data_IF_781009569316
#
_entry.id   IF_781009569316
#
_cell.length_a   1.000
_cell.length_b   1.000
_cell.length_c   1.000
_cell.angle_alpha   90.00
_cell.angle_beta   90.00
_cell.angle_gamma   90.00
#
_symmetry.space_group_name_H-M   'P 1'
#
loop_
_entity.id
_entity.type
_entity.pdbx_description
1 polymer ?
#
# COMPACT_ATOMS: atom_id res chain seq x y z
N UNK A 1 -17.71 -12.03 -16.84
CA UNK A 1 -18.03 -11.16 -16.46
C UNK A 1 -18.45 -11.06 -14.76
N UNK A 2 -18.96 -12.19 -14.58
CA UNK A 2 -19.74 -12.44 -12.72
C UNK A 2 -18.80 -12.61 -11.93
N UNK A 3 -17.62 -13.61 -12.42
CA UNK A 3 -16.04 -13.97 -11.91
C UNK A 3 -15.43 -12.50 -11.54
N UNK A 4 -15.07 -11.83 -12.47
CA UNK A 4 -14.15 -11.24 -12.39
C UNK A 4 -14.59 -9.62 -11.02
N UNK A 5 -16.09 -9.35 -11.23
CA UNK A 5 -16.79 -8.89 -9.91
C UNK A 5 -16.99 -9.42 -8.62
N UNK A 6 -16.78 -10.48 -8.41
CA UNK A 6 -16.76 -11.58 -7.13
C UNK A 6 -15.19 -11.71 -6.25
N UNK A 7 -14.30 -11.71 -7.37
CA UNK A 7 -12.79 -11.27 -7.02
C UNK A 7 -12.54 -9.96 -6.76
N UNK A 8 -13.06 -8.92 -6.97
CA UNK A 8 -12.60 -7.53 -6.61
C UNK A 8 -13.94 -7.03 -5.08
N UNK A 9 -15.09 -7.96 -5.12
CA UNK A 9 -15.32 -7.73 -4.09
C UNK A 9 -15.18 -8.65 -2.87
N UNK A 10 -14.23 -9.95 -3.05
CA UNK A 10 -13.33 -10.58 -2.67
C UNK A 10 -12.39 -9.61 -1.98
N UNK A 11 -11.39 -8.90 -2.89
CA UNK A 11 -10.19 -7.83 -2.49
C UNK A 11 -10.59 -6.49 -1.34
N UNK A 12 -11.87 -6.38 -1.72
CA UNK A 12 -12.24 -5.01 -0.69
C UNK A 12 -12.55 -5.78 0.36
N UNK A 13 -12.97 -7.03 0.60
CA UNK A 13 -13.39 -7.31 1.90
C UNK A 13 -12.00 -7.93 2.92
N UNK A 14 -11.52 -8.45 2.15
CA UNK A 14 -10.01 -8.71 2.41
C UNK A 14 -9.27 -7.18 2.89
N UNK A 15 -8.77 -6.50 2.45
CA UNK A 15 -8.45 -5.19 2.63
C UNK A 15 -9.10 -4.30 3.77
N UNK A 16 -10.73 -4.78 3.66
CA UNK A 16 -11.63 -3.98 4.90
C UNK A 16 -10.85 -4.47 6.39
N UNK A 17 -10.70 -6.41 6.27
CA UNK A 17 -10.62 -7.19 7.06
C UNK A 17 -9.35 -6.52 7.64
N UNK A 18 -8.10 -6.52 6.63
CA UNK A 18 -6.70 -6.20 7.37
C UNK A 18 -6.57 -4.59 7.95
N UNK A 19 -7.63 -4.01 7.48
CA UNK A 19 -7.34 -2.50 7.77
C UNK A 19 -7.95 -2.18 9.28
N UNK A 20 -8.99 -2.83 9.17
CA UNK A 20 -10.01 -3.32 10.97
C UNK A 20 -8.80 -4.28 12.24
N UNK A 21 -7.94 -4.56 11.51
CA UNK A 21 -7.27 -5.38 12.15
C UNK A 21 -5.95 -4.52 12.57
N UNK A 22 -5.69 -3.89 11.60
CA UNK A 22 -4.30 -3.42 11.71
C UNK A 22 -4.60 -2.04 12.85
N UNK A 23 -5.80 -1.56 12.61
CA UNK A 23 -5.92 -0.45 13.36
C UNK A 23 -6.67 -0.96 14.83
N UNK A 24 -7.44 -1.75 14.99
CA UNK A 24 -7.58 -2.41 16.18
C UNK A 24 -6.91 -3.14 16.92
N UNK A 25 -5.94 -4.24 16.26
CA UNK A 25 -5.00 -4.64 17.23
C UNK A 25 -3.34 -4.71 17.08
N UNK A 26 -3.16 -3.62 15.81
CA UNK A 26 -2.16 -3.50 15.57
C UNK A 26 -1.04 -4.76 14.83
N UNK A 27 -1.83 -5.47 14.38
CA UNK A 27 -1.25 -7.07 14.32
C UNK A 27 -2.45 -6.95 13.14
N UNK A 28 -2.13 -8.06 11.86
CA UNK A 28 -2.89 -8.49 10.83
C UNK A 28 -2.01 -9.79 11.10
N UNK A 29 -3.48 -10.69 10.90
CA UNK A 29 -2.90 -12.18 10.56
C UNK A 29 -2.46 -12.41 9.36
N UNK A 30 -1.47 -13.74 9.91
CA UNK A 30 -0.52 -13.84 8.86
C UNK A 30 -0.80 -14.36 7.54
N UNK A 31 -2.32 -15.39 7.55
CA UNK A 31 -2.64 -15.87 6.48
C UNK A 31 -3.52 -15.15 5.44
N UNK A 32 -3.52 -13.46 5.67
CA UNK A 32 -4.38 -12.87 4.72
C UNK A 32 -3.43 -12.49 4.32
N UNK A 33 -2.00 -12.17 4.42
CA UNK A 33 -1.04 -11.74 3.18
C UNK A 33 -1.09 -12.59 2.01
N UNK A 34 -1.21 -13.94 1.91
CA UNK A 34 -0.94 -14.99 0.98
C UNK A 34 -2.02 -14.97 0.48
N UNK A 35 -3.04 -15.04 0.83
CA UNK A 35 -4.58 -14.71 0.16
C UNK A 35 -4.94 -13.58 -0.86
N UNK A 36 -4.09 -12.28 0.05
CA UNK A 36 -4.32 -10.88 -0.60
C UNK A 36 -3.35 -10.85 -2.31
N UNK A 37 -2.08 -11.92 -2.23
CA UNK A 37 -1.23 -11.40 -2.90
C UNK A 37 -1.48 -12.62 -4.03
N UNK A 38 -2.67 -14.01 -3.82
CA UNK A 38 -2.83 -14.86 -4.98
C UNK A 38 -4.04 -13.73 -5.29
N UNK A 39 -5.15 -12.91 -4.66
CA UNK A 39 -5.85 -12.07 -5.16
C UNK A 39 -5.70 -11.50 -6.33
N UNK A 40 -5.07 -10.47 -5.94
CA UNK A 40 -3.83 -9.42 -6.34
C UNK A 40 -3.42 -10.18 -8.22
N UNK A 41 -2.74 -11.01 -7.74
CA UNK A 41 -2.08 -12.14 -8.88
C UNK A 41 -3.45 -12.48 -9.81
N UNK A 42 -3.96 -12.74 -9.49
CA UNK A 42 -5.32 -13.43 -9.79
C UNK A 42 -5.91 -12.18 -11.02
N UNK A 43 -5.69 -11.23 -10.30
CA UNK A 43 -6.62 -9.77 -10.89
C UNK A 43 -5.22 -8.78 -12.06
N UNK A 44 -3.90 -9.76 -12.33
CA UNK A 44 -3.23 -8.89 -13.35
C UNK A 44 -2.68 -10.63 -13.64
N UNK A 45 -2.78 -10.61 -14.24
CA UNK A 45 -2.35 -11.66 -15.16
C UNK A 45 -0.87 -11.51 -16.18
N UNK A 46 -0.61 -10.24 -16.41
CA UNK A 46 0.50 -9.57 -17.43
C UNK A 46 1.19 -9.26 -16.23
N UNK A 47 1.05 -9.93 -15.50
CA UNK A 47 2.89 -9.80 -14.22
C UNK A 47 4.06 -9.59 -14.84
N UNK A 48 5.02 -8.90 -15.25
CA UNK A 48 6.33 -9.00 -15.60
C UNK A 48 7.03 -9.22 -14.11
N UNK A 49 7.62 -10.51 -14.02
CA UNK A 49 9.01 -9.91 -13.38
C UNK A 49 9.89 -9.25 -13.33
N UNK A 50 10.48 -8.39 -13.84
CA UNK A 50 11.34 -7.35 -13.38
C UNK A 50 10.48 -6.59 -12.76
N UNK A 51 9.41 -6.20 -13.11
CA UNK A 51 8.36 -5.25 -12.14
C UNK A 51 8.66 -5.42 -11.03
N UNK A 52 7.80 -6.59 -10.49
CA UNK A 52 8.32 -7.51 -8.66
C UNK A 52 9.47 -6.76 -8.70
N UNK A 53 10.91 -7.34 -9.08
CA UNK A 53 12.14 -7.04 -8.62
C UNK A 53 12.37 -5.90 -8.35
N UNK A 54 12.18 -5.12 -9.48
CA UNK A 54 11.71 -3.64 -9.21
C UNK A 54 11.39 -2.79 -7.83
N UNK A 55 9.94 -3.30 -7.43
CA UNK A 55 9.06 -2.63 -6.63
C UNK A 55 9.45 -3.45 -5.25
N UNK A 56 10.02 -4.79 -5.52
CA UNK A 56 10.87 -5.92 -4.45
C UNK A 56 12.10 -5.07 -3.74
N UNK A 57 12.82 -4.75 -5.04
CA UNK A 57 13.93 -3.77 -4.70
C UNK A 57 13.80 -2.09 -4.14
N UNK A 58 13.10 -1.70 -4.34
CA UNK A 58 11.98 -0.69 -4.04
C UNK A 58 12.02 -0.65 -2.55
N UNK A 59 11.46 -1.48 -2.31
CA UNK A 59 11.05 -1.55 -0.74
C UNK A 59 11.89 -1.77 -0.04
N UNK A 60 13.33 -2.69 -0.17
CA UNK A 60 13.98 -3.38 0.64
C UNK A 60 15.24 -2.21 0.55
N UNK A 61 15.23 -1.37 -0.69
CA UNK A 61 16.06 0.27 -0.23
C UNK A 61 15.36 0.88 0.82
N UNK A 62 13.95 1.30 0.45
CA UNK A 62 13.48 2.01 1.41
C UNK A 62 13.32 1.41 2.94
N UNK A 63 13.32 0.09 3.29
CA UNK A 63 13.89 -0.22 4.74
C UNK A 63 15.11 -0.06 4.87
N UNK A 64 16.25 -0.18 4.32
CA UNK A 64 17.31 0.15 4.63
C UNK A 64 17.70 1.08 4.76
N UNK A 65 17.03 2.47 3.94
CA UNK A 65 17.33 3.81 4.26
C UNK A 65 16.41 4.30 5.23
N UNK A 66 15.73 3.70 5.87
CA UNK A 66 14.91 3.95 6.86
C UNK A 66 15.73 3.67 8.33
N UNK A 67 16.41 2.21 8.05
CA UNK A 67 17.08 1.25 9.02
C UNK A 67 18.42 2.25 9.63
N UNK A 68 18.84 2.59 8.46
CA UNK A 68 20.49 3.54 8.15
C UNK A 68 20.01 4.96 9.19
N UNK A 69 18.72 5.02 8.82
CA UNK A 69 18.15 7.07 9.68
C UNK A 69 18.11 6.75 11.25
N UNK A 70 17.47 5.44 11.50
CA UNK A 70 17.11 5.56 13.03
C UNK A 70 18.40 4.96 13.61
N UNK A 71 19.38 4.15 12.59
CA UNK A 71 20.34 3.74 13.90
C UNK A 71 20.98 4.98 13.98
N UNK A 72 21.26 5.91 13.12
CA UNK A 72 22.40 6.92 13.16
C UNK A 72 21.88 7.98 14.23
N UNK A 73 20.57 8.19 14.00
CA UNK A 73 19.75 8.59 15.31
C UNK A 73 19.56 8.71 16.34
N UNK A 74 19.30 7.01 16.90
CA UNK A 74 19.74 6.46 18.25
C UNK A 74 20.74 5.71 18.00
N UNK A 75 21.89 5.72 17.47
CA UNK A 75 23.48 5.56 18.12
C UNK A 75 23.23 4.07 17.94
N UNK A 76 22.92 3.31 17.94
CA UNK A 76 22.45 1.51 17.88
C UNK A 76 21.58 1.08 17.08
N UNK A 77 22.54 -0.24 16.48
CA UNK A 77 21.97 -0.92 15.72
C UNK A 77 19.96 -1.23 16.38
N UNK A 78 19.19 -0.40 15.39
CA UNK A 78 17.76 -0.36 16.05
C UNK A 78 16.96 -1.36 15.02
N UNK A 79 16.57 -2.63 15.41
CA UNK A 79 15.78 -3.70 14.37
C UNK A 79 14.18 -2.73 14.09
N UNK A 80 14.42 -1.96 13.15
CA UNK A 80 13.01 -1.33 13.11
C UNK A 80 12.02 -2.22 12.96
N UNK A 81 11.66 -3.50 12.82
CA UNK A 81 10.41 -4.08 12.33
C UNK A 81 10.06 -4.61 13.90
N UNK A 82 10.78 -4.28 15.06
CA UNK A 82 10.38 -4.80 16.63
C UNK A 82 9.78 -3.38 16.90
N UNK A 83 10.26 -2.37 16.85
CA UNK A 83 9.98 -1.04 17.32
C UNK A 83 8.85 -0.02 16.73
N UNK A 84 9.15 0.14 15.70
CA UNK A 84 8.72 1.45 14.80
C UNK A 84 8.23 0.93 13.79
N UNK A 85 8.12 -0.22 13.28
CA UNK A 85 7.64 -0.73 11.75
C UNK A 85 6.79 -2.35 11.93
N UNK A 86 5.47 -2.20 11.71
CA UNK A 86 5.13 -3.35 11.98
C UNK A 86 5.23 -4.62 10.85
N UNK A 87 5.61 -5.68 11.26
CA UNK A 87 5.77 -6.90 10.11
C UNK A 87 4.52 -6.78 8.83
N UNK A 88 3.08 -6.22 9.58
CA UNK A 88 2.43 -6.71 8.50
C UNK A 88 2.46 -5.08 7.65
N UNK A 89 3.07 -3.93 7.88
CA UNK A 89 3.31 -3.07 7.43
C UNK A 89 4.33 -3.66 5.77
N UNK A 90 5.33 -4.00 6.27
CA UNK A 90 6.39 -4.86 5.21
C UNK A 90 5.63 -5.51 3.99
N UNK A 91 4.96 -7.13 4.67
CA UNK A 91 4.07 -8.06 3.81
C UNK A 91 3.09 -6.98 2.95
N UNK A 92 2.37 -5.99 3.79
CA UNK A 92 1.52 -4.99 2.61
C UNK A 92 2.38 -4.69 1.29
N UNK A 93 3.22 -3.78 2.11
CA UNK A 93 3.50 -3.26 0.75
C UNK A 93 4.46 -4.69 -0.36
N UNK A 94 4.81 -5.43 0.34
CA UNK A 94 5.32 -6.87 -0.63
C UNK A 94 4.38 -7.19 -1.46
N UNK A 95 3.16 -7.31 -0.86
CA UNK A 95 1.26 -7.94 -1.72
C UNK A 95 1.51 -7.01 -2.63
N UNK A 96 1.71 -5.85 -2.43
CA UNK A 96 1.25 -4.27 -3.30
C UNK A 96 2.69 -4.04 -4.63
N UNK A 97 3.71 -4.78 -4.27
CA UNK A 97 4.71 -4.68 -5.03
C UNK A 97 4.47 -5.59 -5.61
N UNK A 98 3.75 -6.72 -5.90
CA UNK A 98 3.54 -8.02 -6.85
C UNK A 98 2.38 -7.56 -7.76
N UNK A 99 1.65 -6.30 -7.52
CA UNK A 99 0.06 -5.88 -7.91
C UNK A 99 0.67 -4.56 -8.75
N UNK A 100 1.00 -3.76 -9.07
CA UNK A 100 2.10 -2.48 -9.58
C UNK A 100 2.87 -2.49 -10.26
N UNK A 101 2.71 -1.62 -11.22
CA UNK A 101 3.85 -1.47 -12.00
C UNK A 101 4.83 -0.44 -11.12
N UNK A 102 6.25 -0.09 -11.83
CA UNK A 102 7.49 0.41 -10.56
C UNK A 102 6.91 1.74 -10.55
N UNK A 103 6.37 2.64 -11.74
CA UNK A 103 5.95 3.81 -11.42
C UNK A 103 4.59 3.75 -10.81
N UNK A 104 3.36 3.16 -11.12
CA UNK A 104 2.41 3.43 -9.97
C UNK A 104 2.72 3.16 -8.78
N UNK A 105 3.32 2.22 -8.28
CA UNK A 105 3.68 1.64 -7.04
C UNK A 105 4.63 2.91 -6.33
N UNK A 106 5.66 3.05 -6.94
CA UNK A 106 6.39 4.44 -6.38
C UNK A 106 5.41 5.38 -5.83
N UNK A 107 4.00 6.16 -7.00
CA UNK A 107 3.13 6.99 -6.84
C UNK A 107 2.71 6.61 -5.58
N UNK A 108 1.85 5.78 -5.92
CA UNK A 108 0.83 5.06 -4.70
C UNK A 108 1.34 5.36 -3.41
N UNK A 109 2.87 4.50 -3.29
CA UNK A 109 3.54 4.36 -1.89
C UNK A 109 4.07 6.05 -1.53
N UNK A 110 4.18 6.97 -1.96
CA UNK A 110 4.42 8.15 -1.85
C UNK A 110 3.68 9.40 -1.50
N UNK A 111 1.91 9.14 -2.27
CA UNK A 111 1.24 9.51 -2.45
C UNK A 111 0.45 9.39 -0.73
N UNK A 112 0.12 8.09 -0.70
CA UNK A 112 -0.58 7.42 0.83
C UNK A 112 0.39 7.78 1.83
N UNK A 113 1.80 7.35 1.68
CA UNK A 113 2.58 8.39 2.78
C UNK A 113 2.34 9.33 3.54
N UNK A 114 2.02 10.72 2.31
CA UNK A 114 2.04 11.88 2.25
C UNK A 114 0.62 12.14 2.67
N UNK A 115 -0.48 11.48 2.23
CA UNK A 115 -1.39 11.87 2.77
C UNK A 115 -1.68 11.02 4.37
N UNK A 116 -1.55 10.21 4.52
CA UNK A 116 -1.23 9.94 5.69
C UNK A 116 -0.41 10.61 7.16
N UNK A 117 0.53 11.13 6.06
CA UNK A 117 1.07 11.99 7.37
C UNK A 117 1.25 13.27 7.97
N UNK A 118 0.14 13.66 6.36
CA UNK A 118 -0.54 14.98 6.75
C UNK A 118 -1.77 14.93 7.37
N UNK A 119 -2.52 13.84 7.10
CA UNK A 119 -3.72 13.35 7.93
C UNK A 119 -3.17 13.08 9.49
N UNK A 120 -2.28 12.19 9.92
CA UNK A 120 -2.19 12.06 11.24
C UNK A 120 -1.23 13.32 11.54
N UNK A 121 -0.57 13.55 11.14
CA UNK A 121 0.54 15.45 11.28
C UNK A 121 -0.95 16.01 12.16
N UNK A 122 -2.12 16.60 11.25
CA UNK A 122 -2.59 17.39 11.70
C UNK A 122 -3.96 16.91 12.81
N UNK A 123 -4.49 15.50 12.96
CA UNK A 123 -4.73 15.34 14.43
C UNK A 123 -3.56 15.57 15.52
N UNK A 124 -2.73 14.56 15.20
CA UNK A 124 -1.67 15.16 16.22
C UNK A 124 -1.86 16.57 16.64
N UNK A 125 -1.86 17.46 16.21
CA UNK A 125 -1.72 19.30 16.55
C UNK A 125 -2.57 19.44 17.21
N UNK A 126 -3.58 19.01 16.42
CA UNK A 126 -5.39 19.29 17.46
C UNK A 126 -5.52 18.24 18.79
N UNK A 127 -5.19 17.41 19.08
CA UNK A 127 -5.92 16.41 19.88
C UNK A 127 -4.39 16.02 20.82
N UNK A 128 -3.47 16.34 20.65
CA UNK A 128 -2.20 15.71 21.39
C UNK A 128 -2.43 14.41 22.07
N UNK A 129 -3.09 13.45 21.10
CA UNK A 129 -2.87 12.14 22.08
C UNK A 129 -1.88 11.46 22.88
N UNK A 130 -1.62 11.12 23.84
CA UNK A 130 -0.66 10.14 24.29
C UNK A 130 -0.63 8.55 24.00
N UNK A 131 0.82 8.50 23.84
CA UNK A 131 1.14 6.84 22.90
C UNK A 131 -0.02 6.72 21.46
N UNK A 132 0.01 8.14 20.77
CA UNK A 132 -0.44 7.31 19.58
C UNK A 132 0.24 6.82 18.88
N UNK A 133 0.25 5.69 18.32
CA UNK A 133 1.07 5.48 16.74
C UNK A 133 0.48 5.15 15.54
N UNK A 134 1.01 4.82 14.10
CA UNK A 134 0.41 5.60 13.39
C UNK A 134 -0.49 3.66 12.62
N UNK A 135 -1.34 3.02 12.38
CA UNK A 135 -1.11 1.74 11.66
C UNK A 135 -1.72 2.09 10.43
N UNK A 136 -0.32 2.05 9.84
CA UNK A 136 0.31 2.80 8.36
C UNK A 136 -0.26 1.28 7.10
N UNK A 137 -0.09 0.32 7.24
CA UNK A 137 -0.80 -0.63 6.61
C UNK A 137 -2.42 -0.52 6.76
N UNK A 138 -3.16 -0.12 7.66
CA UNK A 138 -4.57 0.11 7.37
C UNK A 138 -5.01 1.19 6.70
N UNK A 139 -4.51 2.45 6.97
CA UNK A 139 -4.71 3.34 6.25
C UNK A 139 -4.30 3.62 4.79
N UNK A 140 -2.48 2.50 4.60
CA UNK A 140 -2.78 2.47 3.03
C UNK A 140 -3.44 1.56 2.32
N UNK A 141 -4.49 0.57 3.11
CA UNK A 141 -5.13 -0.21 2.40
C UNK A 141 -6.27 0.25 2.19
N UNK A 142 -6.78 1.58 3.22
CA UNK A 142 -7.98 2.38 3.13
C UNK A 142 -7.89 2.93 1.70
N UNK A 143 -6.62 3.59 1.39
CA UNK A 143 -6.00 4.44 0.53
C UNK A 143 -6.56 3.79 -1.06
N UNK A 144 -5.62 2.53 -0.75
CA UNK A 144 -6.36 1.23 -1.89
C UNK A 144 -7.51 1.35 -2.28
N UNK A 145 -8.56 1.05 -1.29
CA UNK A 145 -9.32 1.21 -1.46
C UNK A 145 -10.38 1.96 -2.69
N UNK A 146 -9.93 3.07 -1.86
CA UNK A 146 -10.66 4.47 -3.01
C UNK A 146 -9.72 3.98 -4.02
N UNK A 147 -8.73 4.16 -4.37
CA UNK A 147 -7.65 4.40 -6.10
C UNK A 147 -8.32 3.13 -6.98
N UNK A 148 -8.58 1.58 -6.16
CA UNK A 148 -9.29 0.89 -6.92
C UNK A 148 -10.84 0.70 -7.44
N UNK A 149 -11.80 1.68 -6.35
CA UNK A 149 -13.10 2.21 -6.29
C UNK A 149 -13.37 2.99 -7.91
N UNK A 150 -12.10 4.12 -7.60
CA UNK A 150 -12.03 4.97 -8.50
C UNK A 150 -11.66 4.17 -10.19
N UNK A 151 -10.48 3.35 -10.24
CA UNK A 151 -10.14 3.22 -11.55
C UNK A 151 -11.13 2.43 -11.69
N UNK A 152 -12.28 1.43 -11.34
CA UNK A 152 -12.91 0.77 -11.73
C UNK A 152 -14.36 2.09 -12.26
N UNK A 153 -14.59 3.14 -11.61
CA UNK A 153 -15.10 4.14 -11.69
C UNK A 153 -14.82 4.50 -13.36
N UNK A 154 -13.59 4.75 -13.28
CA UNK A 154 -12.66 5.43 -14.51
C UNK A 154 -12.48 4.08 -15.67
N UNK A 155 -12.55 3.06 -15.50
CA UNK A 155 -12.38 1.83 -16.32
C UNK A 155 -10.33 1.83 -16.51
N UNK A 156 -9.92 2.41 -16.12
CA UNK A 156 -8.53 2.75 -15.74
C UNK A 156 -7.89 1.45 -15.08
N UNK A 157 -6.78 0.52 -15.54
CA UNK A 157 -5.91 -0.42 -14.79
C UNK A 157 -4.49 0.13 -14.10
N UNK A 158 -4.65 -0.35 -12.86
CA UNK A 158 -3.52 0.46 -12.12
C UNK A 158 -2.49 -0.41 -12.50
N UNK A 159 -2.77 -1.70 -12.51
CA UNK A 159 -1.35 -2.89 -12.77
C UNK A 159 -0.69 -2.77 -13.95
N UNK A 160 -0.91 -1.86 -15.16
CA UNK A 160 -0.19 -2.00 -16.47
C UNK A 160 0.71 -0.89 -16.75
N UNK A 161 0.60 -0.28 -15.95
CA UNK A 161 2.05 0.89 -16.43
C UNK A 161 1.51 2.35 -17.11
N UNK A 162 -0.18 2.05 -17.64
CA UNK A 162 -0.36 2.93 -18.40
C UNK A 162 -1.22 3.69 -17.35
N UNK A 163 -1.86 3.31 -16.08
CA UNK A 163 -2.27 4.33 -14.96
C UNK A 163 -2.24 5.98 -15.67
N UNK A 164 -1.10 6.51 -15.05
CA UNK A 164 -1.27 7.78 -15.40
C UNK A 164 -1.18 8.49 -17.33
N UNK A 165 -0.41 7.34 -18.21
CA UNK A 165 -0.72 8.10 -19.32
C UNK A 165 -2.65 7.53 -19.73
N UNK A 166 -2.97 6.96 -19.32
CA UNK A 166 -4.98 6.80 -18.81
C UNK A 166 -5.55 8.25 -18.23
N UNK A 167 -4.68 8.16 -16.78
CA UNK A 167 -5.50 9.46 -16.14
C UNK A 167 -5.68 10.66 -17.03
N UNK A 168 -4.21 11.11 -17.39
CA UNK A 168 -3.84 11.74 -18.56
C UNK A 168 -4.52 12.23 -19.74
N UNK A 169 -4.15 11.23 -20.59
CA UNK A 169 -5.69 11.58 -21.31
C UNK A 169 -6.45 11.74 -21.46
N UNK A 170 -7.18 10.59 -20.31
CA UNK A 170 -8.54 10.96 -19.90
C UNK A 170 -9.15 12.18 -19.91
N UNK A 171 -8.26 12.61 -18.80
CA UNK A 171 -8.36 14.17 -18.27
C UNK A 171 -8.13 15.19 -19.51
N UNK A 172 -7.28 15.17 -20.47
CA UNK A 172 -7.58 15.85 -21.82
C UNK A 172 -8.58 15.78 -22.12
N UNK A 173 -8.30 14.74 -22.74
CA UNK A 173 -10.23 14.73 -23.69
C UNK A 173 -11.57 15.22 -23.28
N UNK A 174 -11.52 15.20 -21.91
CA UNK A 174 -12.91 15.90 -20.74
C UNK A 174 -12.36 17.64 -20.58
N UNK A 175 -11.59 18.05 -21.23
CA UNK A 175 -11.36 19.60 -21.34
C UNK A 175 -11.68 20.31 -22.33
#
# INVERSE_FOLDING_TARGET
MFSIILIRLLLLLILLVMGIQDMKFRAISWYLFPVLAIVLLLLNPSLSLQNCLLNIGFVAFVLVLLTAWFSLKQGSMVNLTRRHLGMGDILFLLCLALFFSPVDFFLFYLFSLLLICMGTGAYLLLRRPANFTIPLAGLQGFVLILLLLASWIWKTAPGNGDFLTDLLSNAYERG
#
